data_IF_222599693800
#
_entry.id   IF_222599693800
#
_cell.length_a   1.000
_cell.length_b   1.000
_cell.length_c   1.000
_cell.angle_alpha   90.00
_cell.angle_beta   90.00
_cell.angle_gamma   90.00
#
_symmetry.space_group_name_H-M   'P 1'
#
loop_
_entity.id
_entity.type
_entity.pdbx_description
1 polymer ?
#
# COMPACT_ATOMS: atom_id res chain seq x y z
N UNK A 1 -3.07 4.12 -22.05
CA UNK A 1 -3.36 3.01 -21.42
C UNK A 1 -3.24 3.27 -20.16
N UNK A 2 -4.52 2.74 -19.53
CA UNK A 2 -5.16 2.51 -17.93
C UNK A 2 -3.85 2.11 -16.84
N UNK A 3 -3.09 2.72 -16.18
CA UNK A 3 -2.43 2.67 -15.34
C UNK A 3 -2.79 3.00 -13.65
N UNK A 4 -3.19 1.75 -12.84
CA UNK A 4 -3.89 1.59 -11.71
C UNK A 4 -2.98 0.93 -10.83
N UNK A 5 -2.99 1.48 -9.92
CA UNK A 5 -2.35 0.66 -8.55
C UNK A 5 -2.51 -0.53 -8.15
N UNK A 6 -1.82 -1.49 -8.74
CA UNK A 6 -1.97 -2.50 -8.16
C UNK A 6 -1.76 -3.15 -6.76
N UNK A 7 -2.94 -3.34 -6.44
CA UNK A 7 -2.74 -4.34 -4.56
C UNK A 7 -2.67 -5.37 -4.67
N UNK A 8 -1.52 -6.40 -4.10
CA UNK A 8 -1.40 -7.19 -3.51
C UNK A 8 -1.98 -7.45 -2.39
N UNK A 9 -2.50 -8.76 -2.23
CA UNK A 9 -3.65 -8.81 -0.85
C UNK A 9 -4.49 -9.79 -0.59
N UNK A 10 -4.55 -10.48 0.55
CA UNK A 10 -5.18 -11.07 0.96
C UNK A 10 -6.08 -10.54 2.56
N UNK A 11 -7.05 -11.68 2.30
CA UNK A 11 -8.16 -11.27 3.26
C UNK A 11 -7.58 -11.17 4.76
N UNK A 12 -6.86 -10.42 5.49
CA UNK A 12 -6.41 -9.82 6.82
C UNK A 12 -6.63 -8.38 6.84
N UNK A 13 -6.42 -8.32 8.58
CA UNK A 13 -6.47 -7.33 8.96
C UNK A 13 -5.24 -6.37 8.00
N UNK A 14 -4.39 -6.67 8.00
CA UNK A 14 -3.35 -5.64 7.59
C UNK A 14 -3.45 -5.40 5.81
N UNK A 15 -4.49 -6.44 5.35
CA UNK A 15 -4.56 -6.18 3.96
C UNK A 15 -5.70 -4.93 3.77
N UNK A 16 -6.67 -5.38 5.24
CA UNK A 16 -8.25 -4.65 4.95
C UNK A 16 -7.80 -3.01 5.07
N UNK A 17 -6.23 -2.70 5.44
CA UNK A 17 -6.11 -1.56 6.12
C UNK A 17 -5.94 -0.60 4.25
N UNK A 18 -5.22 -1.35 3.62
CA UNK A 18 -4.75 -0.82 2.19
C UNK A 18 -6.08 -0.75 1.41
N UNK A 19 -6.93 -1.68 1.18
CA UNK A 19 -8.18 -1.83 0.52
C UNK A 19 -8.60 -0.59 0.56
N UNK A 20 -8.78 -0.27 2.23
CA UNK A 20 -10.15 0.68 2.76
C UNK A 20 -9.67 2.03 2.78
N UNK A 21 -7.96 2.00 2.52
CA UNK A 21 -7.23 3.46 2.33
C UNK A 21 -7.52 3.58 0.82
N UNK A 22 -7.23 2.97 -0.19
CA UNK A 22 -7.89 3.22 -1.36
C UNK A 22 -9.20 3.53 -2.12
N UNK A 23 -10.14 2.90 -1.31
CA UNK A 23 -11.42 3.42 -1.54
C UNK A 23 -11.97 5.08 -0.57
N UNK A 24 -11.41 5.13 -0.25
CA UNK A 24 -11.35 6.25 0.72
C UNK A 24 -10.93 7.49 0.16
N UNK A 25 -9.96 7.33 -0.10
CA UNK A 25 -9.20 7.80 -1.10
C UNK A 25 -9.67 8.12 -2.32
N UNK A 26 -10.25 7.50 -2.88
CA UNK A 26 -11.00 7.12 -4.38
C UNK A 26 -10.00 6.82 -5.45
N UNK A 27 -9.14 5.74 -5.32
CA UNK A 27 -7.81 5.39 -5.66
C UNK A 27 -8.27 4.33 -6.61
N UNK A 28 -7.98 4.65 -8.53
CA UNK A 28 -8.83 3.26 -8.96
C UNK A 28 -7.54 2.30 -8.34
N UNK A 29 -7.56 0.93 -8.26
CA UNK A 29 -6.11 0.03 -8.36
C UNK A 29 -7.00 -1.10 -8.74
N UNK A 30 -6.15 -2.86 -8.92
CA UNK A 30 -6.91 -4.04 -9.09
C UNK A 30 -5.98 -4.58 -8.56
N UNK A 31 -7.09 -5.60 -7.62
CA UNK A 31 -6.28 -6.56 -6.83
C UNK A 31 -6.09 -7.70 -7.19
N UNK A 32 -4.77 -8.03 -6.93
CA UNK A 32 -3.95 -9.65 -7.43
C UNK A 32 -3.94 -10.43 -5.61
N UNK A 33 -4.54 -11.48 -5.70
CA UNK A 33 -4.86 -12.03 -4.45
C UNK A 33 -3.21 -13.02 -4.38
N UNK A 34 -2.88 -12.60 -2.86
CA UNK A 34 -1.47 -13.48 -2.59
C UNK A 34 -2.34 -14.46 -1.45
N UNK A 35 -2.62 -15.50 -1.69
CA UNK A 35 -2.91 -16.57 -1.07
C UNK A 35 -2.11 -17.33 -0.16
N UNK A 36 -1.86 -16.63 1.10
CA UNK A 36 -0.93 -17.20 2.38
C UNK A 36 -1.16 -18.71 2.70
N UNK A 37 -2.14 -19.24 2.83
CA UNK A 37 -2.33 -20.39 3.12
C UNK A 37 -1.76 -21.41 2.05
N UNK A 38 -1.49 -21.14 0.62
CA UNK A 38 -1.18 -21.63 -0.34
C UNK A 38 0.06 -21.40 -0.93
N UNK A 39 0.64 -20.41 0.36
CA UNK A 39 2.33 -20.05 0.04
C UNK A 39 2.54 -19.15 -1.16
N UNK A 40 1.42 -18.45 -1.61
CA UNK A 40 2.21 -16.77 -2.85
C UNK A 40 2.79 -15.97 -2.23
N UNK A 41 3.00 -15.98 -1.02
CA UNK A 41 3.78 -15.16 -0.04
C UNK A 41 5.16 -15.22 -0.76
N UNK A 42 5.61 -16.57 -1.07
CA UNK A 42 6.74 -17.03 -1.43
C UNK A 42 7.42 -17.10 -3.04
N UNK A 43 6.05 -16.74 -3.97
CA UNK A 43 6.44 -16.75 -5.42
C UNK A 43 7.71 -15.69 -5.17
N UNK A 44 8.64 -16.02 -6.67
CA UNK A 44 9.83 -15.33 -6.64
C UNK A 44 9.24 -13.65 -7.52
N UNK A 45 7.76 -13.77 -7.91
CA UNK A 45 7.34 -12.31 -8.77
C UNK A 45 7.06 -11.59 -7.71
N UNK A 46 6.75 -12.15 -6.57
CA UNK A 46 5.43 -11.56 -5.51
C UNK A 46 7.13 -11.08 -4.53
N UNK A 47 8.27 -11.63 -4.63
CA UNK A 47 9.26 -11.75 -3.53
C UNK A 47 9.95 -10.42 -3.60
N UNK A 48 9.85 -9.80 -5.76
CA UNK A 48 10.60 -8.90 -5.95
C UNK A 48 10.41 -7.89 -5.81
N UNK A 49 8.59 -7.63 -5.47
CA UNK A 49 8.05 -6.69 -4.77
C UNK A 49 8.13 -6.39 -3.00
N UNK A 50 7.61 -7.78 -2.70
CA UNK A 50 8.18 -7.47 -1.10
C UNK A 50 8.80 -8.64 -0.64
N UNK A 51 10.19 -8.62 -0.54
CA UNK A 51 11.25 -9.07 -0.06
C UNK A 51 11.10 -9.98 1.17
N UNK A 52 9.89 -9.03 1.93
CA UNK A 52 10.14 -9.65 3.61
C UNK A 52 8.52 -10.66 3.29
N UNK A 53 8.32 -11.19 1.95
CA UNK A 53 7.37 -12.39 1.99
C UNK A 53 6.34 -12.12 2.74
N UNK A 54 5.63 -11.02 2.96
CA UNK A 54 4.29 -10.64 3.50
C UNK A 54 3.55 -9.57 2.41
N UNK A 55 2.49 -9.99 2.84
CA UNK A 55 1.33 -8.87 2.17
C UNK A 55 0.53 -8.04 3.08
N UNK A 56 0.00 -6.90 2.96
CA UNK A 56 -0.13 -6.09 1.91
C UNK A 56 1.11 -5.52 1.03
N UNK A 57 0.71 -5.74 -0.09
CA UNK A 57 2.23 -4.42 -0.78
C UNK A 57 1.36 -3.75 -2.44
N UNK A 58 1.37 -2.69 -2.91
CA UNK A 58 1.72 -2.14 -3.91
C UNK A 58 2.78 -1.77 -5.22
N UNK A 59 2.05 -2.04 -6.12
CA UNK A 59 2.92 -0.99 -6.97
C UNK A 59 2.30 0.26 -7.96
N UNK A 60 2.55 1.40 -7.99
CA UNK A 60 1.88 1.94 -7.84
C UNK A 60 2.88 2.72 -9.57
N UNK A 61 2.52 2.37 -10.63
CA UNK A 61 2.87 3.25 -12.12
C UNK A 61 3.36 4.36 -11.87
N UNK A 62 2.68 4.85 -11.47
CA UNK A 62 2.61 6.30 -11.32
C UNK A 62 3.57 7.10 -9.85
N UNK A 63 4.75 6.53 -9.65
CA UNK A 63 5.37 6.34 -8.59
C UNK A 63 6.04 8.06 -8.89
N UNK A 64 7.22 8.25 -7.93
CA UNK A 64 7.25 9.62 -7.88
C UNK A 64 8.72 9.41 -9.26
N UNK A 65 8.47 10.81 -9.47
CA UNK A 65 9.45 10.94 -10.86
C UNK A 65 8.70 10.71 -11.82
N UNK A 66 7.23 10.07 -12.22
CA UNK A 66 6.62 9.42 -12.98
C UNK A 66 7.26 8.00 -13.31
N UNK A 67 7.75 7.44 -12.28
CA UNK A 67 8.35 6.46 -12.32
C UNK A 67 7.70 5.13 -11.73
N UNK A 68 7.43 4.04 -12.03
CA UNK A 68 6.27 2.67 -11.51
C UNK A 68 7.30 2.31 -9.58
N UNK A 69 6.68 2.35 -8.72
CA UNK A 69 7.21 2.11 -7.47
C UNK A 69 6.76 1.14 -6.89
N UNK A 70 7.36 0.10 -6.08
CA UNK A 70 6.69 -1.05 -5.45
C UNK A 70 7.12 -0.66 -4.09
N UNK A 71 5.91 -0.76 -3.37
CA UNK A 71 5.91 -0.18 -1.56
C UNK A 71 5.39 -1.43 -0.66
N UNK A 72 6.06 -2.44 0.17
CA UNK A 72 5.37 -3.39 1.18
C UNK A 72 5.76 -2.69 2.29
N UNK A 73 5.03 -2.79 3.48
CA UNK A 73 4.65 -2.65 4.80
C UNK A 73 3.35 -1.79 4.99
N UNK A 74 2.46 -2.16 5.69
CA UNK A 74 1.26 -1.59 5.74
C UNK A 74 1.42 -0.29 6.18
N UNK A 75 2.16 -0.30 7.16
CA UNK A 75 1.95 1.41 7.71
C UNK A 75 2.77 2.54 6.56
N UNK A 76 4.14 2.04 5.91
CA UNK A 76 4.64 2.61 5.02
C UNK A 76 3.79 3.36 3.62
N UNK A 77 2.64 1.64 3.08
CA UNK A 77 1.91 1.76 1.92
C UNK A 77 1.16 3.68 2.18
N UNK A 78 0.17 3.37 3.55
CA UNK A 78 -0.44 4.28 3.97
C UNK A 78 0.17 5.43 3.91
N UNK A 79 1.11 5.91 4.59
CA UNK A 79 2.07 7.08 4.84
C UNK A 79 2.17 7.52 3.31
N UNK A 80 2.44 6.86 2.05
CA UNK A 80 2.86 7.05 0.61
C UNK A 80 1.46 7.44 0.20
N UNK A 81 0.07 7.06 0.09
CA UNK A 81 -0.75 7.36 0.02
C UNK A 81 -0.99 8.72 0.29
N UNK A 82 -1.29 8.75 1.76
CA UNK A 82 -1.74 10.22 2.26
C UNK A 82 -0.71 11.28 1.45
N UNK A 83 0.45 10.91 1.43
CA UNK A 83 1.25 11.82 0.54
C UNK A 83 0.96 12.14 -0.69
N UNK A 84 0.52 11.57 -0.95
CA UNK A 84 0.34 10.86 -2.85
C UNK A 84 -1.04 11.86 -3.25
N UNK A 85 -2.35 11.88 -2.00
CA UNK A 85 -3.16 12.40 -2.18
C UNK A 85 -3.75 13.83 -1.44
N UNK A 86 -2.79 14.19 -0.38
CA UNK A 86 -2.65 15.01 0.14
C UNK A 86 -3.76 15.07 1.51
N UNK A 87 -4.42 13.50 1.42
CA UNK A 87 -5.33 12.94 2.26
C UNK A 87 -5.16 12.44 3.98
N UNK A 88 -5.52 12.62 4.70
CA UNK A 88 -5.66 11.91 6.20
C UNK A 88 -4.33 11.73 6.40
N UNK A 89 -3.50 13.35 6.03
CA UNK A 89 -2.26 13.42 7.11
C UNK A 89 -2.19 14.41 7.49
N UNK A 90 -2.88 15.51 7.55
CA UNK A 90 -2.78 16.82 7.85
C UNK A 90 -1.74 17.67 6.78
N UNK A 91 -1.80 19.05 7.50
CA UNK A 91 -0.93 19.80 6.95
C UNK A 91 0.28 20.58 7.35
N UNK A 92 -0.33 20.09 9.09
CA UNK A 92 1.75 20.97 9.34
C UNK A 92 2.31 19.55 10.03
N UNK A 93 3.12 19.99 10.56
CA UNK A 93 4.01 19.02 11.42
C UNK A 93 3.21 18.64 12.35
N UNK A 94 3.00 19.60 13.21
CA UNK A 94 2.31 18.43 14.32
C UNK A 94 0.98 17.92 14.09
N UNK A 95 0.37 17.95 13.28
CA UNK A 95 -0.39 17.23 12.93
C UNK A 95 -0.06 15.49 12.27
N UNK A 96 1.33 15.71 11.48
CA UNK A 96 1.97 14.20 10.94
C UNK A 96 2.03 13.55 12.02
N UNK A 97 2.52 14.62 13.33
CA UNK A 97 3.32 13.54 13.79
C UNK A 97 2.32 12.96 14.52
N UNK A 98 1.25 13.43 15.03
CA UNK A 98 0.06 12.69 15.66
C UNK A 98 -0.39 11.68 14.71
N UNK A 99 -0.41 11.88 13.38
CA UNK A 99 -1.31 10.60 12.84
C UNK A 99 -0.06 9.53 12.51
N UNK A 100 1.24 9.67 12.71
CA UNK A 100 2.43 8.74 12.96
C UNK A 100 2.49 8.00 13.89
N UNK A 101 1.98 8.36 15.21
CA UNK A 101 2.05 7.93 16.12
C UNK A 101 1.16 7.32 16.28
N UNK A 102 -0.20 7.61 15.88
CA UNK A 102 -1.38 6.70 16.17
C UNK A 102 -1.08 5.32 15.16
N UNK A 103 -0.47 5.79 14.09
CA UNK A 103 -0.45 4.66 12.88
C UNK A 103 0.67 3.58 13.14
N UNK A 104 1.24 4.21 14.30
CA UNK A 104 2.54 3.22 14.96
C UNK A 104 1.73 1.93 15.92
N UNK A 105 0.98 2.50 16.40
CA UNK A 105 0.98 2.57 17.61
C UNK A 105 -0.04 0.80 17.64
#
# INVERSE_FOLDING_TARGET
MNKVIDLYNWATPNGWKISIALEEMNLPYTTHLINIGAGDQFDPAFLKIAPNNRMPAITDPNGPDGAPVSIFESGAILLYLARKTGLFYGSTEREKIAVDQWLMW
#
